data_IF_922790593998
#
_entry.id   IF_922790593998
#
_cell.length_a   1.000
_cell.length_b   1.000
_cell.length_c   1.000
_cell.angle_alpha   90.00
_cell.angle_beta   90.00
_cell.angle_gamma   90.00
#
_symmetry.space_group_name_H-M   'P 1'
#
loop_
_entity.id
_entity.type
_entity.pdbx_description
1 polymer ?
#
# COMPACT_ATOMS: atom_id res chain seq x y z
N UNK A 1 1.24 2.36 -9.10
CA UNK A 1 2.28 3.66 -9.72
C UNK A 1 3.52 3.38 -10.55
N UNK A 2 4.75 2.88 -9.36
CA UNK A 2 6.05 2.83 -9.88
C UNK A 2 6.66 2.52 -10.95
N UNK A 3 5.75 1.24 -11.03
CA UNK A 3 5.65 0.56 -12.09
C UNK A 3 5.22 1.04 -13.65
N UNK A 4 4.27 1.53 -13.38
CA UNK A 4 3.75 2.32 -14.35
C UNK A 4 4.44 3.64 -14.93
N UNK A 5 4.91 4.79 -13.84
CA UNK A 5 5.58 5.80 -13.97
C UNK A 5 6.86 5.30 -14.76
N UNK A 6 8.04 4.08 -14.50
CA UNK A 6 8.78 4.00 -15.04
C UNK A 6 8.49 3.40 -16.35
N UNK A 7 7.60 2.65 -17.12
CA UNK A 7 7.43 2.42 -18.37
C UNK A 7 7.47 3.45 -18.93
N UNK A 8 6.58 4.46 -18.54
CA UNK A 8 5.92 5.82 -19.42
C UNK A 8 7.51 6.79 -19.31
N UNK A 9 8.11 7.13 -18.37
CA UNK A 9 9.04 8.15 -18.05
C UNK A 9 10.09 8.10 -17.90
N UNK A 10 10.39 6.31 -17.71
CA UNK A 10 11.87 6.38 -16.77
C UNK A 10 12.05 6.42 -15.16
N UNK A 11 11.18 6.70 -14.96
CA UNK A 11 11.25 7.74 -13.37
C UNK A 11 11.30 6.64 -12.04
N UNK A 12 11.99 6.34 -11.51
CA UNK A 12 11.81 5.25 -10.41
C UNK A 12 10.32 5.53 -9.62
N UNK A 13 10.01 6.55 -9.34
CA UNK A 13 8.25 6.71 -8.49
C UNK A 13 8.03 8.19 -8.81
N UNK A 14 6.75 8.42 -8.61
CA UNK A 14 5.67 9.69 -8.84
C UNK A 14 6.23 10.48 -7.43
N UNK A 15 7.37 11.20 -7.58
CA UNK A 15 7.77 12.40 -6.69
C UNK A 15 6.72 12.98 -6.26
N UNK A 16 6.42 13.39 -4.77
CA UNK A 16 5.20 13.86 -4.40
C UNK A 16 3.25 13.69 -4.83
N UNK A 17 3.71 12.50 -5.85
CA UNK A 17 2.12 12.44 -6.62
C UNK A 17 2.26 13.49 -7.90
N UNK A 18 3.18 14.28 -8.18
CA UNK A 18 2.78 15.30 -8.79
C UNK A 18 2.41 14.56 -10.12
N UNK A 19 2.46 13.70 -10.93
CA UNK A 19 2.29 13.17 -11.94
C UNK A 19 1.03 12.77 -12.62
N UNK A 20 0.45 11.91 -10.93
CA UNK A 20 -0.68 11.38 -10.71
C UNK A 20 -1.75 12.98 -10.25
N UNK A 21 -1.21 13.76 -9.78
CA UNK A 21 -2.26 14.88 -9.41
C UNK A 21 -2.19 15.68 -10.84
N UNK A 22 -1.55 15.58 -11.67
CA UNK A 22 -1.77 16.19 -13.42
C UNK A 22 -2.80 15.66 -14.23
N UNK A 23 -2.88 14.47 -13.67
CA UNK A 23 -4.23 13.25 -14.42
C UNK A 23 -5.59 13.76 -13.97
N UNK A 24 -6.90 13.22 -14.28
CA UNK A 24 -7.76 12.65 -13.89
C UNK A 24 -7.88 11.43 -13.50
N UNK A 25 -9.18 11.09 -12.51
CA UNK A 25 -9.26 9.66 -12.57
C UNK A 25 -10.11 9.14 -13.59
N UNK A 26 -10.11 7.81 -13.79
CA UNK A 26 -10.73 7.36 -15.34
C UNK A 26 -11.73 6.47 -14.03
N UNK A 27 -12.91 6.96 -13.88
CA UNK A 27 -14.01 6.11 -13.20
C UNK A 27 -14.08 4.45 -14.13
N UNK A 28 -14.25 4.34 -15.07
CA UNK A 28 -14.52 3.16 -15.77
C UNK A 28 -13.00 2.31 -15.76
N UNK A 29 -12.17 2.68 -15.48
CA UNK A 29 -11.03 2.13 -15.46
C UNK A 29 -10.31 1.55 -13.84
N UNK A 30 -10.80 2.43 -13.39
CA UNK A 30 -11.05 2.39 -11.62
C UNK A 30 -11.98 1.30 -11.09
N UNK A 31 -13.15 1.68 -11.68
CA UNK A 31 -14.02 -0.08 -11.34
C UNK A 31 -13.73 -1.18 -12.11
N UNK A 32 -12.92 -1.17 -13.17
CA UNK A 32 -12.67 -2.71 -13.35
C UNK A 32 -11.31 -3.28 -12.67
N UNK A 33 -10.54 -2.79 -12.18
CA UNK A 33 -9.24 -2.63 -11.49
C UNK A 33 -9.91 -2.74 -9.83
N UNK A 34 -10.28 -2.15 -9.38
CA UNK A 34 -11.32 -2.77 -8.36
C UNK A 34 -12.12 -3.67 -8.37
N UNK A 35 -12.59 -4.69 -9.14
CA UNK A 35 -13.38 -5.43 -9.49
C UNK A 35 -12.44 -6.63 -9.51
N UNK A 36 -10.94 -6.75 -8.97
CA UNK A 36 -10.23 -7.66 -8.43
C UNK A 36 -10.67 -8.42 -7.14
N UNK A 37 -10.75 -10.18 -7.47
CA UNK A 37 -11.38 -10.57 -5.70
C UNK A 37 -10.42 -9.92 -4.53
N UNK A 38 -8.87 -9.64 -4.81
CA UNK A 38 -8.68 -9.17 -4.36
C UNK A 38 -9.04 -8.51 -2.76
N UNK A 39 -9.69 -7.35 -3.85
CA UNK A 39 -9.80 -6.24 -2.95
C UNK A 39 -11.42 -6.46 -2.32
N UNK A 40 -12.24 -7.34 -2.80
CA UNK A 40 -13.53 -8.06 -2.00
C UNK A 40 -13.27 -8.55 -1.12
N UNK A 41 -11.93 -9.24 -0.90
CA UNK A 41 -11.24 -10.66 0.42
C UNK A 41 -11.22 -9.75 1.57
N UNK A 42 -12.19 -10.48 2.52
CA UNK A 42 -12.55 -10.16 4.12
C UNK A 42 -11.15 -10.91 4.73
N UNK A 43 -10.47 -10.43 5.84
CA UNK A 43 -10.07 -11.15 6.58
C UNK A 43 -8.45 -10.96 6.59
N UNK A 44 -7.67 -11.85 7.03
CA UNK A 44 -6.09 -11.76 6.65
C UNK A 44 -5.70 -12.55 4.99
N UNK A 45 -5.49 -11.44 4.34
CA UNK A 45 -5.19 -11.16 2.85
C UNK A 45 -3.69 -10.68 2.33
N UNK A 46 -2.59 -11.19 1.87
CA UNK A 46 -1.60 -10.70 1.52
C UNK A 46 -1.13 -10.68 0.01
N UNK A 47 -0.27 -9.54 -0.46
CA UNK A 47 -0.12 -9.51 -1.99
C UNK A 47 0.84 -8.68 -1.85
N UNK A 48 1.72 -9.05 -3.43
CA UNK A 48 2.50 -8.66 -3.88
C UNK A 48 3.03 -8.12 -5.07
N UNK A 49 4.26 -7.56 -5.39
CA UNK A 49 4.34 -7.39 -7.26
C UNK A 49 4.12 -8.61 -7.99
N UNK A 50 3.65 -10.01 -7.39
CA UNK A 50 3.43 -10.99 -8.53
C UNK A 50 2.32 -10.42 -8.96
N UNK A 51 1.08 -10.25 -8.28
CA UNK A 51 -0.47 -9.96 -8.90
C UNK A 51 -0.47 -8.86 -9.44
N UNK A 52 -0.15 -7.65 -8.44
CA UNK A 52 -0.27 -6.32 -8.71
C UNK A 52 0.95 -5.55 -9.69
N UNK A 53 1.30 -5.90 -10.87
CA UNK A 53 2.46 -5.66 -11.68
C UNK A 53 1.76 -5.07 -12.69
N UNK A 54 3.08 -4.48 -13.76
CA UNK A 54 2.41 -4.10 -14.98
C UNK A 54 1.68 -4.82 -16.12
N UNK A 55 1.56 -6.08 -16.28
CA UNK A 55 1.45 -7.27 -17.10
C UNK A 55 -0.34 -7.29 -16.73
N UNK A 56 -0.72 -7.18 -15.25
CA UNK A 56 -1.85 -7.11 -14.59
C UNK A 56 -2.77 -5.62 -15.41
N UNK A 57 -1.45 -4.51 -15.58
CA UNK A 57 -2.49 -3.38 -15.89
C UNK A 57 -2.67 -3.09 -17.01
N UNK A 58 -1.90 -3.63 -17.73
CA UNK A 58 -2.10 -3.68 -19.46
C UNK A 58 -2.75 -4.47 -19.71
N UNK A 59 -3.47 -5.72 -19.09
CA UNK A 59 -4.65 -6.46 -19.40
C UNK A 59 -6.24 -5.51 -19.32
N UNK A 60 -6.04 -4.72 -17.84
CA UNK A 60 -7.06 -3.70 -17.90
C UNK A 60 -7.06 -2.89 -19.20
N UNK A 61 -5.91 -2.17 -19.15
CA UNK A 61 -6.14 -1.22 -20.43
C UNK A 61 -6.31 -1.68 -21.66
N UNK A 62 -5.98 -3.13 -22.10
CA UNK A 62 -6.41 -3.44 -23.15
C UNK A 62 -8.01 -3.18 -23.33
N UNK A 63 -8.84 -3.10 -22.47
CA UNK A 63 -10.10 -2.61 -22.15
C UNK A 63 -10.83 -1.46 -22.54
N UNK A 64 -9.39 -0.21 -21.93
CA UNK A 64 -9.59 1.06 -22.07
C UNK A 64 -8.77 1.64 -23.10
N UNK A 65 -8.90 1.60 -24.25
CA UNK A 65 -7.64 1.82 -24.95
C UNK A 65 -7.99 3.30 -25.03
N UNK A 66 -6.58 4.34 -25.67
CA UNK A 66 -6.83 5.46 -25.67
C UNK A 66 -6.85 6.57 -24.18
N UNK A 67 -6.95 6.47 -23.67
CA UNK A 67 -6.45 6.92 -21.89
C UNK A 67 -5.24 7.58 -21.83
N UNK A 68 -5.08 9.12 -21.60
CA UNK A 68 -3.97 9.72 -21.30
C UNK A 68 -2.95 8.93 -19.85
N UNK A 69 -1.74 8.71 -20.16
CA UNK A 69 -0.83 7.98 -19.03
C UNK A 69 -0.88 8.36 -17.95
N UNK A 70 -1.13 9.94 -17.82
CA UNK A 70 -1.02 11.03 -16.38
C UNK A 70 -2.67 10.41 -16.05
N UNK A 71 -3.20 10.06 -16.46
CA UNK A 71 -4.65 9.86 -16.43
C UNK A 71 -4.84 8.04 -15.33
N UNK A 72 -4.08 7.43 -16.00
CA UNK A 72 -4.12 5.99 -15.78
C UNK A 72 -2.98 5.98 -14.30
N UNK A 73 -2.10 7.09 -14.43
CA UNK A 73 -0.93 7.25 -12.68
C UNK A 73 -2.10 7.66 -11.83
N UNK A 74 -3.50 8.90 -12.07
CA UNK A 74 -4.28 9.30 -11.08
C UNK A 74 -5.36 7.99 -10.81
N UNK A 75 -5.61 7.47 -11.93
CA UNK A 75 -6.58 6.30 -10.96
C UNK A 75 -5.68 4.97 -10.47
N UNK A 76 -4.60 5.10 -10.65
CA UNK A 76 -3.60 4.03 -9.80
C UNK A 76 -3.44 4.35 -8.33
N UNK A 77 -3.16 6.17 -7.74
CA UNK A 77 -3.05 6.38 -7.06
C UNK A 77 -4.67 6.60 -6.21
N UNK A 78 -5.85 6.72 -6.95
CA UNK A 78 -6.79 6.78 -6.57
C UNK A 78 -7.68 5.08 -5.68
N UNK A 79 -6.98 4.30 -6.83
CA UNK A 79 -6.62 2.67 -6.23
C UNK A 79 -6.36 2.51 -4.87
N UNK A 80 -5.47 2.97 -4.98
CA UNK A 80 -4.43 2.36 -3.83
C UNK A 80 -4.78 3.48 -2.77
N UNK A 81 -5.42 4.50 -3.23
CA UNK A 81 -5.92 5.13 -2.02
C UNK A 81 -7.63 4.72 -1.20
N UNK A 82 -8.29 4.00 -1.85
CA UNK A 82 -9.27 3.50 -1.48
C UNK A 82 -9.22 2.09 -1.07
N UNK A 83 -8.21 1.54 -1.35
CA UNK A 83 -7.87 -0.14 -1.31
C UNK A 83 -7.39 0.25 0.21
N UNK A 84 -6.81 1.07 0.76
CA UNK A 84 -6.09 1.05 1.44
C UNK A 84 -6.98 1.85 2.80
N UNK A 85 -7.94 2.66 2.61
CA UNK A 85 -8.64 3.33 3.73
C UNK A 85 -10.33 2.27 4.08
N UNK A 86 -10.78 1.92 2.89
CA UNK A 86 -11.47 0.84 2.78
C UNK A 86 -11.31 -0.07 3.51
N UNK A 87 -9.99 -0.92 3.46
CA UNK A 87 -9.46 -1.76 4.22
C UNK A 87 -9.25 -1.73 5.65
N UNK A 88 -8.55 -0.35 5.90
CA UNK A 88 -8.99 -0.06 7.37
C UNK A 88 -9.84 0.27 8.01
N UNK A 89 -11.03 0.90 7.27
CA UNK A 89 -12.12 0.79 8.07
C UNK A 89 -13.14 -0.38 7.97
N UNK A 90 -12.94 -0.93 7.36
CA UNK A 90 -13.58 -2.37 7.63
C UNK A 90 -12.91 -3.09 8.61
N UNK A 91 -11.47 -3.00 8.83
CA UNK A 91 -11.02 -3.81 10.43
C UNK A 91 -10.95 -2.63 11.53
N UNK A 92 -11.04 -1.13 11.20
CA UNK A 92 -11.00 -0.37 12.41
C UNK A 92 -11.92 0.34 11.86
N UNK A 93 -13.67 0.52 11.97
CA UNK A 93 -13.95 1.49 12.01
C UNK A 93 -14.28 2.91 12.67
N UNK A 94 -13.81 3.04 14.04
CA UNK A 94 -13.73 4.07 15.07
C UNK A 94 -12.04 4.22 14.68
N UNK A 95 -11.09 4.11 13.53
CA UNK A 95 -9.85 4.73 13.57
C UNK A 95 -9.97 5.98 13.94
N UNK A 96 -9.10 6.26 15.09
CA UNK A 96 -8.59 7.91 14.65
C UNK A 96 -7.31 8.63 14.40
N UNK A 97 -6.85 7.80 14.18
CA UNK A 97 -5.67 8.05 13.34
C UNK A 97 -4.77 6.72 12.74
N UNK A 98 -4.41 7.64 11.70
CA UNK A 98 -3.68 6.75 11.08
C UNK A 98 -1.96 7.09 10.23
N UNK A 99 -0.94 6.31 10.50
CA UNK A 99 0.37 6.41 10.43
C UNK A 99 1.00 5.65 9.00
N UNK A 100 0.99 6.71 8.26
CA UNK A 100 2.06 5.92 6.96
C UNK A 100 2.99 5.94 6.69
N UNK A 101 4.35 4.93 6.88
CA UNK A 101 5.10 4.84 6.79
C UNK A 101 5.56 3.74 5.27
N UNK A 102 6.69 4.10 4.96
CA UNK A 102 7.63 3.24 3.57
C UNK A 102 7.64 4.82 2.74
N UNK A 103 7.81 4.29 1.63
CA UNK A 103 7.67 4.90 -0.02
C UNK A 103 6.25 6.15 0.57
N UNK A 104 5.56 5.53 0.51
CA UNK A 104 4.30 5.95 0.11
C UNK A 104 3.77 7.55 1.13
N UNK A 105 4.77 7.46 2.30
CA UNK A 105 4.56 8.61 3.63
C UNK A 105 5.18 9.57 2.57
N UNK A 106 6.07 9.92 1.59
CA UNK A 106 6.28 11.06 0.76
C UNK A 106 5.45 11.02 -0.51
N UNK A 107 4.53 10.54 -0.63
CA UNK A 107 3.68 11.01 -1.86
C UNK A 107 2.35 12.14 -1.42
N UNK A 108 2.78 13.11 -1.40
CA UNK A 108 1.83 14.51 -1.03
C UNK A 108 0.21 13.89 -1.77
N UNK A 109 0.29 13.66 -2.64
CA UNK A 109 -1.45 13.58 -3.08
C UNK A 109 -1.84 12.51 -3.04
N UNK A 110 -0.98 11.25 -2.56
CA UNK A 110 -1.53 10.00 -1.66
C UNK A 110 -1.97 9.91 -0.39
N UNK A 111 -0.97 10.62 0.42
CA UNK A 111 -1.68 11.12 1.97
C UNK A 111 -2.65 12.23 1.75
N UNK A 112 -2.91 13.39 0.97
CA UNK A 112 -4.33 14.20 1.06
C UNK A 112 -4.98 13.36 0.54
N UNK A 113 -5.14 12.57 -0.58
CA UNK A 113 -6.33 11.43 -0.87
C UNK A 113 -6.45 10.52 0.33
N UNK A 114 -5.77 9.96 1.08
CA UNK A 114 -6.31 9.07 2.36
C UNK A 114 -6.84 10.03 3.44
N UNK A 115 -6.65 11.36 3.47
CA UNK A 115 -7.01 12.39 4.50
C UNK A 115 -8.79 12.45 4.36
N UNK A 116 -8.64 12.59 2.98
CA UNK A 116 -9.99 13.07 2.19
C UNK A 116 -11.07 11.44 2.16
N UNK A 117 -10.48 10.19 2.52
CA UNK A 117 -11.72 8.92 2.36
C UNK A 117 -11.40 8.56 3.73
N UNK A 118 -10.60 9.17 5.02
CA UNK A 118 -10.93 9.22 6.23
C UNK A 118 -11.45 10.15 6.74
N UNK A 119 -12.47 11.24 6.98
CA UNK A 119 -12.17 12.78 7.13
C UNK A 119 -12.47 12.39 8.82
N UNK A 120 -12.82 11.45 9.79
CA UNK A 120 -13.09 11.08 11.02
C UNK A 120 -11.27 10.74 11.52
N UNK A 121 -10.41 10.41 10.88
CA UNK A 121 -9.48 9.38 11.11
C UNK A 121 -7.84 11.13 10.72
N UNK A 122 -7.14 11.45 11.77
CA UNK A 122 -6.17 11.76 11.70
C UNK A 122 -5.10 10.73 10.72
N UNK A 123 -4.45 11.32 9.42
CA UNK A 123 -3.70 10.76 8.30
C UNK A 123 -2.61 11.65 8.46
N UNK A 124 -1.61 11.46 8.90
CA UNK A 124 -0.20 11.90 9.51
C UNK A 124 0.95 10.64 8.66
N UNK A 125 2.05 11.20 9.03
CA UNK A 125 3.27 10.48 8.72
C UNK A 125 4.29 9.89 10.26
N UNK A 126 4.56 8.49 10.18
CA UNK A 126 4.98 8.18 11.21
C UNK A 126 6.76 9.15 11.91
N UNK A 127 6.84 10.16 10.67
CA UNK A 127 8.24 10.98 11.16
C UNK A 127 7.33 11.81 11.93
N UNK A 128 6.11 12.36 12.37
CA UNK A 128 5.65 13.22 13.90
C UNK A 128 5.79 12.63 14.83
N UNK A 129 6.45 11.23 14.80
CA UNK A 129 6.38 10.48 16.48
C UNK A 129 7.98 10.10 16.38
N UNK A 130 8.53 11.00 15.51
CA UNK A 130 10.35 11.07 15.44
C UNK A 130 10.96 9.46 15.16
N UNK A 131 9.58 8.86 14.05
CA UNK A 131 9.89 7.57 13.55
C UNK A 131 10.18 8.05 11.91
N UNK A 132 11.17 8.21 11.41
CA UNK A 132 11.42 8.40 9.93
C UNK A 132 10.65 6.82 9.09
N UNK A 133 9.69 7.52 8.34
CA UNK A 133 9.13 6.03 7.45
C UNK A 133 9.52 5.43 6.63
N UNK A 134 10.82 5.99 6.28
CA UNK A 134 12.04 4.62 5.42
C UNK A 134 12.30 3.67 6.29
N UNK A 135 12.27 4.08 7.94
CA UNK A 135 13.24 2.81 8.57
C UNK A 135 11.83 2.13 9.41
N UNK A 136 11.21 2.44 9.12
CA UNK A 136 9.77 1.40 9.77
C UNK A 136 10.04 0.07 9.69
N UNK A 137 10.49 -0.57 8.40
CA UNK A 137 9.96 -1.58 7.86
C UNK A 137 11.70 -2.32 8.54
N UNK A 138 12.74 -1.82 8.45
CA UNK A 138 14.47 -1.88 8.93
C UNK A 138 14.19 -2.36 10.57
N UNK A 139 13.07 -1.55 11.37
CA UNK A 139 13.04 -1.49 12.76
C UNK A 139 12.27 -2.98 12.88
N UNK A 140 10.99 -3.02 12.64
CA UNK A 140 10.43 -4.16 12.04
C UNK A 140 11.18 -5.24 12.16
N UNK A 141 12.04 -5.47 11.25
CA UNK A 141 13.25 -6.82 10.91
C UNK A 141 13.89 -6.96 12.63
N UNK A 142 14.67 -5.55 12.64
CA UNK A 142 15.69 -5.72 13.98
C UNK A 142 14.55 -6.25 15.15
N UNK A 143 13.06 -5.64 15.49
CA UNK A 143 12.64 -6.40 16.12
C UNK A 143 12.03 -7.75 15.97
N UNK A 144 11.89 -7.92 14.85
CA UNK A 144 11.62 -9.28 14.41
C UNK A 144 13.06 -10.60 14.76
N UNK A 145 14.42 -10.01 14.85
CA UNK A 145 15.68 -10.37 15.37
C UNK A 145 15.75 -10.88 17.03
N UNK A 146 15.68 -9.94 17.37
CA UNK A 146 15.16 -9.75 18.70
C UNK A 146 14.32 -10.68 18.83
N UNK A 147 12.80 -10.86 19.02
CA UNK A 147 12.09 -11.97 19.22
C UNK A 147 12.47 -13.54 18.92
N UNK A 148 13.43 -13.31 18.07
CA UNK A 148 14.16 -14.62 17.32
C UNK A 148 14.98 -15.05 18.57
N UNK A 149 15.78 -14.41 18.55
CA UNK A 149 16.76 -14.78 19.92
C UNK A 149 16.33 -14.86 21.53
N UNK A 150 15.15 -14.39 21.81
CA UNK A 150 14.60 -14.28 22.66
C UNK A 150 13.53 -15.47 22.93
N UNK A 151 13.26 -16.40 21.31
CA UNK A 151 12.49 -17.45 21.23
C UNK A 151 11.14 -16.98 21.59
N UNK A 152 10.60 -15.26 21.48
CA UNK A 152 9.42 -15.28 21.56
C UNK A 152 8.90 -15.68 20.22
N UNK A 153 6.94 -15.40 20.30
CA UNK A 153 6.59 -15.10 19.13
C UNK A 153 6.50 -13.90 18.33
N UNK A 154 6.74 -14.22 16.94
CA UNK A 154 7.12 -12.80 15.87
C UNK A 154 5.78 -12.45 15.03
N UNK A 155 4.78 -13.08 15.09
CA UNK A 155 3.41 -13.19 14.58
C UNK A 155 2.46 -12.83 15.47
N UNK A 156 1.13 -12.10 14.81
CA UNK A 156 -0.32 -12.24 15.51
C UNK A 156 -0.83 -12.89 14.81
N UNK A 157 -1.32 -14.39 15.62
CA UNK A 157 -2.61 -15.17 14.78
C UNK A 157 -3.80 -14.90 13.90
N UNK A 158 -4.55 -13.51 14.61
CA UNK A 158 -5.73 -12.93 14.41
C UNK A 158 -5.86 -11.79 13.07
N UNK A 159 -4.21 -11.75 12.76
CA UNK A 159 -4.05 -10.94 12.05
C UNK A 159 -3.22 -11.93 10.61
N UNK A 160 -2.96 -12.88 11.02
CA UNK A 160 -1.77 -13.42 9.98
C UNK A 160 -3.03 -14.43 9.15
N UNK A 161 -4.03 -14.91 10.36
CA UNK A 161 -4.20 -16.18 9.88
C UNK A 161 -3.42 -17.66 10.28
N UNK A 162 -2.47 -17.83 10.75
CA UNK A 162 -1.88 -18.49 11.12
C UNK A 162 -2.58 -19.77 12.66
N UNK A 163 -2.03 -20.35 12.49
CA UNK A 163 -2.81 -21.44 13.54
C UNK A 163 -2.33 -21.29 14.80
N UNK A 164 -1.78 -20.82 15.29
CA UNK A 164 -1.26 -20.07 16.71
C UNK A 164 0.30 -19.29 16.34
N UNK A 165 0.75 -19.02 17.42
CA UNK A 165 2.16 -17.97 18.13
C UNK A 165 3.32 -18.94 17.96
N UNK A 166 4.03 -18.30 16.77
CA UNK A 166 5.74 -18.69 16.63
C UNK A 166 6.34 -17.75 16.18
N UNK A 167 7.86 -18.50 16.84
CA UNK A 167 9.22 -17.84 16.76
C UNK A 167 9.33 -17.58 15.41
N UNK A 168 9.57 -16.98 14.31
CA UNK A 168 9.83 -16.62 12.98
C UNK A 168 11.45 -16.44 13.03
N UNK A 169 12.08 -16.52 11.64
CA UNK A 169 13.34 -17.05 11.56
C UNK A 169 14.51 -17.83 11.44
N UNK A 170 15.17 -18.10 11.24
CA UNK A 170 16.46 -18.45 11.05
C UNK A 170 17.93 -17.97 11.57
N UNK A 171 19.00 -18.83 12.48
CA UNK A 171 19.84 -18.42 12.73
C UNK A 171 21.12 -19.27 11.80
N UNK A 172 21.75 -18.80 10.49
CA UNK A 172 23.09 -19.28 9.98
C UNK A 172 24.20 -19.05 10.45
N UNK A 173 24.73 -19.57 11.21
CA UNK A 173 26.13 -19.38 11.78
C UNK A 173 27.42 -19.59 10.90
N UNK A 174 27.96 -18.42 10.38
CA UNK A 174 28.83 -18.47 9.92
C UNK A 174 30.14 -19.55 9.56
#
# INVERSE_FOLDING_TARGET
>A
MDAWIHHQRGEHFDRDGAWAASGQVNHALLASLLADEFFAARGPKSTGRERFNLPWLQEHLARHPALPAADIQATLLELSARSISESLLDAQPDCEEVLVCGGGAFNTALMKRLAMLMPEARVASTDEYGIPPAWMEGMAFAWLAHRFLERLPGNCPDVTGALGPRTLGALYPA
#
